data_IF_952858287425
#
_entry.id   IF_952858287425
#
_cell.length_a   1.000
_cell.length_b   1.000
_cell.length_c   1.000
_cell.angle_alpha   90.00
_cell.angle_beta   90.00
_cell.angle_gamma   90.00
#
_symmetry.space_group_name_H-M   'P 1'
#
loop_
_entity.id
_entity.type
_entity.pdbx_description
1 polymer ?
2 non-polymer ?
3 water ?
#
# COMPACT_ATOMS: atom_id res chain seq x y z
N UNK A 67 20.94 -13.07 8.78
CA UNK A 67 20.68 -12.93 10.23
C UNK A 67 19.23 -12.63 10.59
N UNK A 68 18.64 -13.50 11.38
CA UNK A 68 17.37 -13.24 12.00
C UNK A 68 16.20 -13.89 11.31
N UNK A 69 15.08 -13.94 12.02
CA UNK A 69 13.84 -14.46 11.49
C UNK A 69 12.94 -13.34 10.98
N UNK A 70 12.24 -13.63 9.90
CA UNK A 70 11.24 -12.70 9.38
C UNK A 70 9.96 -13.47 9.01
N UNK A 71 8.83 -12.81 9.17
CA UNK A 71 7.55 -13.31 8.70
C UNK A 71 7.13 -12.48 7.51
N UNK A 72 7.13 -13.12 6.36
CA UNK A 72 6.99 -12.45 5.08
C UNK A 72 5.60 -12.73 4.47
N UNK A 73 4.73 -11.73 4.55
CA UNK A 73 3.37 -11.83 3.97
C UNK A 73 3.44 -11.39 2.52
N UNK A 74 2.61 -11.99 1.69
CA UNK A 74 2.56 -11.64 0.29
C UNK A 74 1.14 -11.78 -0.20
N UNK A 75 0.78 -11.00 -1.22
CA UNK A 75 -0.52 -11.13 -1.88
C UNK A 75 -0.51 -10.58 -3.27
N UNK A 76 -1.11 -11.32 -4.18
CA UNK A 76 -1.39 -10.83 -5.54
C UNK A 76 -2.76 -10.19 -5.68
N UNK A 77 -2.88 -9.33 -6.69
CA UNK A 77 -4.19 -8.84 -7.13
C UNK A 77 -4.17 -8.78 -8.65
N UNK A 78 -5.29 -9.16 -9.28
CA UNK A 78 -5.40 -9.05 -10.73
C UNK A 78 -6.84 -8.82 -11.11
N UNK A 79 -7.04 -8.02 -12.14
CA UNK A 79 -8.39 -7.75 -12.62
C UNK A 79 -8.68 -8.38 -13.99
N UNK A 80 -7.94 -9.43 -14.35
CA UNK A 80 -8.30 -10.26 -15.53
C UNK A 80 -7.45 -11.48 -15.75
N UNK A 81 -7.58 -12.09 -16.94
CA UNK A 81 -7.05 -13.44 -17.20
C UNK A 81 -6.32 -13.50 -18.54
N UNK A 82 -5.27 -12.66 -18.72
CA UNK A 82 -4.69 -11.75 -17.73
C UNK A 82 -5.33 -10.36 -17.82
N UNK A 83 -5.08 -9.54 -16.80
CA UNK A 83 -5.43 -8.11 -16.86
C UNK A 83 -4.54 -7.32 -15.91
N UNK A 84 -4.83 -6.03 -15.69
CA UNK A 84 -3.98 -5.23 -14.80
C UNK A 84 -3.81 -5.91 -13.44
N UNK A 85 -2.56 -5.97 -12.99
CA UNK A 85 -2.21 -6.76 -11.79
C UNK A 85 -1.22 -5.99 -10.90
N UNK A 86 -1.11 -6.45 -9.65
CA UNK A 86 -0.23 -5.82 -8.68
C UNK A 86 0.16 -6.84 -7.62
N UNK A 87 1.18 -6.49 -6.84
CA UNK A 87 1.64 -7.29 -5.71
C UNK A 87 1.71 -6.45 -4.45
N UNK A 88 1.69 -7.12 -3.31
CA UNK A 88 1.86 -6.49 -2.00
C UNK A 88 2.64 -7.46 -1.13
N UNK A 89 3.44 -6.93 -0.20
CA UNK A 89 4.21 -7.79 0.67
C UNK A 89 4.61 -7.00 1.90
N UNK A 90 4.80 -7.71 3.02
CA UNK A 90 5.08 -7.10 4.32
C UNK A 90 6.12 -7.99 4.99
N UNK A 91 7.20 -7.38 5.47
CA UNK A 91 8.20 -8.07 6.29
C UNK A 91 8.04 -7.70 7.75
N UNK A 92 7.75 -8.69 8.59
CA UNK A 92 7.62 -8.47 10.02
C UNK A 92 8.79 -9.16 10.74
N UNK A 93 9.39 -8.46 11.69
CA UNK A 93 10.17 -9.17 12.74
C UNK A 93 9.30 -9.95 13.73
N UNK A 94 9.94 -10.52 14.75
CA UNK A 94 9.26 -11.37 15.72
C UNK A 94 8.68 -10.58 16.89
N UNK A 95 9.26 -9.42 17.16
CA UNK A 95 8.69 -8.47 18.10
C UNK A 95 7.60 -7.69 17.42
N UNK A 96 7.46 -7.94 16.12
CA UNK A 96 6.24 -7.61 15.41
C UNK A 96 6.33 -6.28 14.66
N UNK A 97 7.56 -5.80 14.47
CA UNK A 97 7.79 -4.57 13.72
C UNK A 97 7.74 -4.79 12.21
N UNK A 98 7.10 -3.88 11.49
CA UNK A 98 7.10 -3.95 10.04
C UNK A 98 8.35 -3.26 9.51
N UNK A 99 9.39 -4.06 9.27
CA UNK A 99 10.67 -3.50 8.87
C UNK A 99 10.65 -2.92 7.47
N UNK A 100 9.83 -3.49 6.61
CA UNK A 100 9.71 -3.05 5.24
C UNK A 100 8.42 -3.62 4.69
N UNK A 101 7.79 -2.88 3.78
CA UNK A 101 6.64 -3.37 3.07
C UNK A 101 6.60 -2.72 1.71
N UNK A 102 5.81 -3.28 0.80
CA UNK A 102 5.76 -2.78 -0.57
C UNK A 102 4.47 -3.11 -1.26
N UNK A 103 4.10 -2.29 -2.24
CA UNK A 103 3.03 -2.60 -3.17
C UNK A 103 3.34 -1.99 -4.50
N UNK A 104 3.18 -2.76 -5.56
CA UNK A 104 3.54 -2.29 -6.90
C UNK A 104 2.61 -2.88 -7.94
N UNK A 105 2.35 -2.12 -8.98
CA UNK A 105 1.78 -2.65 -10.21
C UNK A 105 2.80 -3.42 -11.04
N UNK A 106 2.33 -4.46 -11.70
CA UNK A 106 3.21 -5.38 -12.42
C UNK A 106 2.85 -5.56 -13.90
N UNK A 107 1.93 -4.73 -14.38
CA UNK A 107 1.42 -4.89 -15.73
C UNK A 107 0.33 -5.93 -15.80
N UNK A 108 0.21 -6.59 -16.94
CA UNK A 108 -0.88 -7.54 -17.14
C UNK A 108 -0.44 -8.92 -16.71
N UNK A 109 -1.28 -9.57 -15.88
CA UNK A 109 -0.95 -10.89 -15.35
C UNK A 109 -2.23 -11.54 -14.88
N UNK A 110 -2.22 -12.86 -14.75
CA UNK A 110 -3.35 -13.56 -14.13
C UNK A 110 -3.28 -13.46 -12.61
N UNK A 111 -4.39 -13.80 -11.97
CA UNK A 111 -4.43 -14.03 -10.53
C UNK A 111 -3.28 -14.90 -10.01
N UNK A 112 -3.06 -16.03 -10.66
CA UNK A 112 -2.09 -16.97 -10.16
C UNK A 112 -0.69 -16.45 -10.36
N UNK A 113 -0.44 -15.79 -11.50
CA UNK A 113 0.83 -15.11 -11.70
C UNK A 113 1.08 -14.06 -10.63
N UNK A 114 0.08 -13.25 -10.32
CA UNK A 114 0.30 -12.15 -9.38
C UNK A 114 0.62 -12.65 -7.97
N UNK A 115 0.00 -13.76 -7.56
CA UNK A 115 0.30 -14.35 -6.24
C UNK A 115 1.75 -14.83 -6.20
N UNK A 116 2.20 -15.45 -7.28
CA UNK A 116 3.60 -15.88 -7.38
C UNK A 116 4.51 -14.68 -7.39
N UNK A 117 4.18 -13.66 -8.18
CA UNK A 117 5.07 -12.50 -8.27
C UNK A 117 5.18 -11.80 -6.91
N UNK A 118 4.10 -11.82 -6.13
CA UNK A 118 4.14 -11.24 -4.78
C UNK A 118 5.04 -12.06 -3.85
N UNK A 119 4.96 -13.38 -3.97
CA UNK A 119 5.89 -14.26 -3.25
C UNK A 119 7.35 -13.90 -3.54
N UNK A 120 7.66 -13.81 -4.83
CA UNK A 120 9.01 -13.54 -5.27
C UNK A 120 9.49 -12.15 -4.79
N UNK A 121 8.60 -11.15 -4.86
CA UNK A 121 8.93 -9.81 -4.34
C UNK A 121 9.19 -9.82 -2.83
N UNK A 122 8.42 -10.63 -2.11
CA UNK A 122 8.62 -10.78 -0.67
C UNK A 122 9.96 -11.46 -0.38
N UNK A 123 10.25 -12.56 -1.11
CA UNK A 123 11.50 -13.25 -0.95
C UNK A 123 12.69 -12.34 -1.26
N UNK A 124 12.59 -11.58 -2.35
CA UNK A 124 13.69 -10.68 -2.72
C UNK A 124 13.94 -9.62 -1.65
N UNK A 125 12.86 -9.09 -1.07
CA UNK A 125 13.00 -8.08 -0.03
C UNK A 125 13.63 -8.68 1.23
N UNK A 126 13.17 -9.87 1.61
CA UNK A 126 13.71 -10.52 2.78
C UNK A 126 15.19 -10.85 2.59
N UNK A 127 15.55 -11.30 1.39
CA UNK A 127 16.94 -11.63 1.11
C UNK A 127 17.78 -10.36 1.16
N UNK A 128 17.24 -9.26 0.64
CA UNK A 128 17.96 -7.99 0.64
C UNK A 128 18.28 -7.60 2.08
N UNK A 129 17.31 -7.76 2.96
CA UNK A 129 17.48 -7.43 4.36
C UNK A 129 18.32 -8.46 5.13
N UNK A 130 18.72 -9.54 4.46
CA UNK A 130 19.68 -10.49 5.01
C UNK A 130 19.18 -11.40 6.12
N UNK A 131 17.86 -11.62 6.17
CA UNK A 131 17.30 -12.58 7.11
C UNK A 131 17.77 -13.99 6.77
N UNK A 132 17.89 -14.84 7.78
CA UNK A 132 18.29 -16.22 7.53
C UNK A 132 17.20 -17.27 7.76
N UNK A 133 16.03 -16.82 8.23
CA UNK A 133 14.96 -17.75 8.59
C UNK A 133 13.65 -17.06 8.22
N UNK A 134 12.95 -17.60 7.21
CA UNK A 134 11.77 -16.92 6.69
C UNK A 134 10.51 -17.78 6.86
N UNK A 135 9.48 -17.18 7.43
CA UNK A 135 8.16 -17.78 7.44
C UNK A 135 7.26 -17.05 6.48
N UNK A 136 6.99 -17.68 5.34
CA UNK A 136 6.10 -17.11 4.37
C UNK A 136 4.67 -17.27 4.82
N UNK A 137 3.88 -16.22 4.64
CA UNK A 137 2.45 -16.27 4.93
C UNK A 137 1.66 -15.68 3.78
N UNK A 138 0.76 -16.48 3.22
CA UNK A 138 -0.04 -16.05 2.08
C UNK A 138 -1.37 -16.77 2.10
N UNK A 139 -2.22 -16.38 1.19
CA UNK A 139 -3.58 -16.92 1.17
C UNK A 139 -3.87 -17.57 -0.18
N UNK A 140 -2.82 -17.92 -0.93
CA UNK A 140 -2.96 -18.65 -2.20
C UNK A 140 -2.64 -20.14 -2.01
N UNK A 141 -3.66 -20.97 -2.11
CA UNK A 141 -3.45 -22.42 -2.15
C UNK A 141 -2.51 -22.82 -3.25
N UNK A 142 -2.70 -22.29 -4.46
CA UNK A 142 -1.95 -22.75 -5.61
C UNK A 142 -0.46 -22.50 -5.43
N UNK A 143 -0.10 -21.35 -4.88
CA UNK A 143 1.30 -21.06 -4.62
C UNK A 143 1.83 -22.01 -3.54
N UNK A 144 1.10 -22.15 -2.44
CA UNK A 144 1.56 -23.04 -1.39
C UNK A 144 1.78 -24.46 -1.89
N UNK A 145 0.77 -25.02 -2.53
CA UNK A 145 0.84 -26.44 -2.94
C UNK A 145 1.94 -26.63 -3.97
N UNK A 146 2.13 -25.69 -4.87
CA UNK A 146 3.20 -25.86 -5.86
C UNK A 146 4.57 -25.66 -5.21
N UNK A 147 4.70 -24.64 -4.38
CA UNK A 147 6.00 -24.34 -3.78
C UNK A 147 6.51 -25.50 -2.96
N UNK A 148 5.61 -26.17 -2.23
CA UNK A 148 5.99 -27.26 -1.33
C UNK A 148 6.09 -28.56 -2.09
N UNK A 149 5.78 -28.53 -3.38
CA UNK A 149 5.89 -29.74 -4.19
C UNK A 149 4.72 -30.71 -4.12
N UNK A 150 3.66 -30.35 -3.37
CA UNK A 150 2.45 -31.17 -3.31
C UNK A 150 1.80 -31.25 -4.67
N UNK A 151 1.81 -30.11 -5.38
CA UNK A 151 1.29 -30.03 -6.74
C UNK A 151 2.41 -29.70 -7.69
N UNK A 152 2.29 -30.16 -8.92
CA UNK A 152 3.09 -29.65 -10.00
C UNK A 152 2.21 -29.00 -11.05
N UNK A 153 2.82 -28.36 -12.02
CA UNK A 153 2.08 -27.75 -13.10
C UNK A 153 2.81 -27.94 -14.41
N UNK A 154 2.06 -28.05 -15.50
CA UNK A 154 2.66 -28.04 -16.83
C UNK A 154 3.04 -26.66 -17.30
N UNK A 155 2.46 -25.64 -16.70
CA UNK A 155 2.56 -24.28 -17.20
C UNK A 155 4.02 -23.80 -17.11
N UNK A 156 4.73 -23.70 -18.25
CA UNK A 156 6.16 -23.36 -18.21
C UNK A 156 6.46 -22.02 -17.50
N UNK A 157 5.52 -21.08 -17.53
CA UNK A 157 5.70 -19.79 -16.86
C UNK A 157 5.65 -19.95 -15.35
N UNK A 158 4.66 -20.67 -14.85
CA UNK A 158 4.60 -20.91 -13.40
C UNK A 158 5.72 -21.88 -12.95
N UNK A 159 6.18 -22.77 -13.82
CA UNK A 159 7.35 -23.57 -13.50
C UNK A 159 8.56 -22.67 -13.25
N UNK A 160 8.71 -21.66 -14.11
CA UNK A 160 9.86 -20.76 -14.00
C UNK A 160 9.78 -19.93 -12.74
N UNK A 161 8.57 -19.51 -12.36
CA UNK A 161 8.40 -18.75 -11.13
C UNK A 161 8.73 -19.59 -9.91
N UNK A 162 8.36 -20.87 -9.92
CA UNK A 162 8.77 -21.74 -8.84
C UNK A 162 10.30 -21.92 -8.76
N UNK A 163 10.96 -22.14 -9.89
CA UNK A 163 12.42 -22.26 -9.86
C UNK A 163 13.04 -20.97 -9.28
N UNK A 164 12.50 -19.82 -9.66
CA UNK A 164 12.98 -18.55 -9.12
C UNK A 164 12.76 -18.41 -7.61
N UNK A 165 11.54 -18.72 -7.14
CA UNK A 165 11.26 -18.76 -5.72
C UNK A 165 12.18 -19.72 -4.95
N UNK A 166 12.39 -20.92 -5.49
CA UNK A 166 13.27 -21.87 -4.83
C UNK A 166 14.73 -21.46 -4.83
N UNK A 167 15.16 -20.77 -5.89
CA UNK A 167 16.52 -20.20 -5.89
C UNK A 167 16.67 -19.17 -4.77
N UNK A 168 15.69 -18.29 -4.64
CA UNK A 168 15.70 -17.35 -3.54
C UNK A 168 15.68 -18.04 -2.18
N UNK A 169 14.88 -19.09 -2.05
CA UNK A 169 14.77 -19.78 -0.76
C UNK A 169 16.08 -20.41 -0.32
N UNK A 170 16.91 -20.80 -1.29
CA UNK A 170 18.16 -21.48 -0.99
C UNK A 170 19.10 -20.57 -0.23
N UNK A 171 18.85 -19.26 -0.30
CA UNK A 171 19.64 -18.27 0.42
C UNK A 171 19.38 -18.20 1.91
N UNK A 172 18.23 -18.72 2.35
CA UNK A 172 17.87 -18.71 3.77
C UNK A 172 18.32 -20.04 4.36
N UNK A 173 18.67 -20.07 5.63
CA UNK A 173 19.04 -21.32 6.24
C UNK A 173 17.84 -22.21 6.49
N UNK A 174 16.69 -21.59 6.74
CA UNK A 174 15.43 -22.31 6.99
C UNK A 174 14.29 -21.53 6.38
N UNK A 175 13.24 -22.24 6.03
CA UNK A 175 12.06 -21.58 5.50
C UNK A 175 10.82 -22.36 5.89
N UNK A 176 9.66 -21.69 5.76
CA UNK A 176 8.37 -22.37 5.94
C UNK A 176 7.34 -21.55 5.22
N UNK A 177 6.19 -22.15 4.99
CA UNK A 177 5.05 -21.43 4.43
C UNK A 177 3.78 -21.85 5.13
N UNK A 178 2.94 -20.87 5.41
CA UNK A 178 1.72 -21.09 6.16
C UNK A 178 0.59 -20.38 5.46
N UNK A 179 -0.56 -21.05 5.39
CA UNK A 179 -1.75 -20.44 4.81
C UNK A 179 -2.38 -19.58 5.89
N UNK A 180 -2.75 -18.36 5.53
CA UNK A 180 -3.62 -17.55 6.38
C UNK A 180 -4.86 -17.15 5.56
N UNK A 181 -6.00 -17.02 6.24
CA UNK A 181 -7.17 -16.45 5.56
C UNK A 181 -6.87 -15.05 5.03
N UNK A 182 -7.58 -14.65 3.98
CA UNK A 182 -7.29 -13.33 3.45
C UNK A 182 -7.46 -12.19 4.45
N UNK A 183 -8.38 -12.33 5.40
CA UNK A 183 -8.58 -11.26 6.38
C UNK A 183 -7.37 -11.09 7.30
N UNK A 184 -6.65 -12.18 7.52
CA UNK A 184 -5.40 -12.17 8.26
C UNK A 184 -4.26 -11.55 7.42
N UNK A 185 -4.38 -11.69 6.11
CA UNK A 185 -3.44 -11.11 5.14
C UNK A 185 -3.81 -9.71 4.64
N UNK A 186 -4.61 -9.02 5.45
CA UNK A 186 -5.22 -7.76 5.04
C UNK A 186 -4.21 -6.71 4.61
N UNK A 187 -3.03 -6.70 5.22
CA UNK A 187 -2.11 -5.61 4.94
C UNK A 187 -1.45 -5.76 3.57
N UNK A 188 -0.95 -6.96 3.25
CA UNK A 188 -0.41 -7.21 1.93
C UNK A 188 -1.51 -7.03 0.87
N UNK A 189 -2.71 -7.51 1.19
CA UNK A 189 -3.84 -7.35 0.27
C UNK A 189 -4.14 -5.86 0.00
N UNK A 190 -4.10 -5.04 1.05
CA UNK A 190 -4.29 -3.59 0.89
C UNK A 190 -3.18 -2.95 0.05
N UNK A 191 -1.92 -3.32 0.29
CA UNK A 191 -0.82 -2.79 -0.51
C UNK A 191 -1.00 -3.11 -2.00
N UNK A 192 -1.36 -4.36 -2.31
CA UNK A 192 -1.52 -4.77 -3.72
C UNK A 192 -2.69 -4.02 -4.35
N UNK A 193 -3.83 -3.99 -3.65
CA UNK A 193 -5.04 -3.43 -4.21
C UNK A 193 -5.02 -1.92 -4.30
N UNK A 194 -4.36 -1.25 -3.37
CA UNK A 194 -4.24 0.18 -3.47
C UNK A 194 -3.37 0.56 -4.65
N UNK A 195 -2.30 -0.19 -4.89
CA UNK A 195 -1.47 0.03 -6.05
C UNK A 195 -2.27 -0.23 -7.33
N UNK A 196 -3.03 -1.33 -7.35
CA UNK A 196 -3.83 -1.68 -8.54
C UNK A 196 -4.95 -0.65 -8.80
N UNK A 197 -5.58 -0.17 -7.74
CA UNK A 197 -6.65 0.83 -7.86
C UNK A 197 -6.11 2.11 -8.51
N UNK A 198 -4.81 2.35 -8.40
CA UNK A 198 -4.17 3.54 -8.98
C UNK A 198 -3.63 3.33 -10.40
N UNK A 199 -3.77 2.12 -10.94
CA UNK A 199 -3.11 1.80 -12.21
C UNK A 199 -3.70 2.59 -13.37
N UNK B 68 -16.54 25.51 11.18
CA UNK B 68 -17.55 24.41 11.15
C UNK B 68 -16.96 23.08 10.69
N UNK B 69 -17.78 22.30 9.99
CA UNK B 69 -17.47 20.90 9.68
C UNK B 69 -17.18 20.69 8.18
N UNK B 70 -16.12 19.93 7.89
CA UNK B 70 -15.71 19.75 6.49
C UNK B 70 -15.29 18.30 6.25
N UNK B 71 -15.67 17.77 5.09
CA UNK B 71 -15.18 16.45 4.67
C UNK B 71 -14.00 16.70 3.76
N UNK B 72 -12.84 16.18 4.13
CA UNK B 72 -11.59 16.52 3.45
C UNK B 72 -11.06 15.27 2.77
N UNK B 73 -11.23 15.20 1.46
CA UNK B 73 -10.69 14.08 0.67
C UNK B 73 -9.24 14.35 0.33
N UNK B 74 -8.43 13.31 0.24
CA UNK B 74 -7.02 13.48 -0.09
C UNK B 74 -6.56 12.29 -0.90
N UNK B 75 -5.61 12.53 -1.80
CA UNK B 75 -5.04 11.46 -2.59
C UNK B 75 -3.69 11.83 -3.11
N UNK B 76 -2.74 10.89 -3.04
CA UNK B 76 -1.42 11.11 -3.63
C UNK B 76 -1.29 10.37 -4.94
N UNK B 77 -0.29 10.74 -5.73
CA UNK B 77 0.03 10.02 -6.96
C UNK B 77 1.53 10.00 -7.13
N UNK B 78 2.08 8.84 -7.44
CA UNK B 78 3.50 8.66 -7.72
C UNK B 78 3.66 7.93 -9.04
N UNK B 79 4.52 8.44 -9.92
CA UNK B 79 4.79 7.79 -11.19
C UNK B 79 6.11 7.04 -11.13
N UNK B 80 6.11 5.88 -10.49
CA UNK B 80 7.29 5.05 -10.41
C UNK B 80 7.47 4.41 -9.05
N UNK B 81 6.93 5.02 -8.00
CA UNK B 81 6.99 4.43 -6.66
C UNK B 81 8.40 3.97 -6.26
N UNK B 82 9.38 4.88 -6.24
CA UNK B 82 9.22 6.32 -6.32
C UNK B 82 9.37 6.89 -7.71
N UNK B 83 8.83 8.10 -7.89
CA UNK B 83 8.99 8.84 -9.14
C UNK B 83 8.29 10.17 -8.94
N UNK B 84 8.22 10.98 -10.01
CA UNK B 84 7.52 12.26 -9.90
C UNK B 84 6.13 12.07 -9.27
N UNK B 85 5.84 12.88 -8.28
CA UNK B 85 4.67 12.65 -7.43
C UNK B 85 3.88 13.94 -7.22
N UNK B 86 2.65 13.79 -6.73
CA UNK B 86 1.74 14.92 -6.57
C UNK B 86 0.71 14.60 -5.50
N UNK B 87 -0.01 15.65 -5.11
CA UNK B 87 -1.11 15.55 -4.16
C UNK B 87 -2.34 16.21 -4.71
N UNK B 88 -3.49 15.68 -4.30
CA UNK B 88 -4.80 16.29 -4.55
C UNK B 88 -5.64 16.26 -3.30
N UNK B 89 -6.48 17.27 -3.13
CA UNK B 89 -7.38 17.33 -1.98
C UNK B 89 -8.62 18.11 -2.31
N UNK B 90 -9.72 17.78 -1.64
CA UNK B 90 -11.01 18.41 -1.88
C UNK B 90 -11.68 18.64 -0.53
N UNK B 91 -12.13 19.87 -0.29
CA UNK B 91 -12.88 20.18 0.94
C UNK B 91 -14.34 20.34 0.59
N UNK B 92 -15.19 19.54 1.23
CA UNK B 92 -16.62 19.52 0.93
C UNK B 92 -17.38 19.92 2.18
N UNK B 93 -18.26 20.91 2.06
CA UNK B 93 -18.94 21.42 3.24
C UNK B 93 -20.02 20.44 3.68
N UNK B 94 -20.18 20.32 5.00
CA UNK B 94 -21.05 19.31 5.58
C UNK B 94 -22.48 19.40 5.05
N UNK B 95 -22.72 20.38 4.18
CA UNK B 95 -23.99 20.49 3.50
C UNK B 95 -23.87 20.38 1.97
N UNK B 96 -22.71 19.88 1.51
CA UNK B 96 -22.68 18.97 0.36
C UNK B 96 -21.82 19.47 -0.81
N UNK B 97 -21.59 20.78 -0.85
CA UNK B 97 -20.92 21.42 -1.99
C UNK B 97 -19.42 21.51 -1.76
N UNK B 98 -18.65 21.39 -2.84
CA UNK B 98 -17.20 21.62 -2.75
C UNK B 98 -16.93 23.07 -2.44
N UNK B 99 -16.13 23.34 -1.43
CA UNK B 99 -15.79 24.70 -1.12
C UNK B 99 -14.38 25.12 -1.54
N UNK B 100 -13.48 24.15 -1.66
CA UNK B 100 -12.14 24.43 -2.17
C UNK B 100 -11.52 23.12 -2.60
N UNK B 101 -10.61 23.18 -3.56
CA UNK B 101 -9.84 22.01 -3.89
C UNK B 101 -8.49 22.40 -4.45
N UNK B 102 -7.57 21.45 -4.45
CA UNK B 102 -6.22 21.75 -4.93
C UNK B 102 -5.48 20.53 -5.46
N UNK B 103 -4.53 20.77 -6.33
CA UNK B 103 -3.61 19.74 -6.80
C UNK B 103 -2.25 20.34 -7.06
N UNK B 104 -1.21 19.69 -6.57
CA UNK B 104 0.16 20.19 -6.70
C UNK B 104 1.15 19.07 -6.89
N UNK B 105 2.20 19.34 -7.65
CA UNK B 105 3.34 18.44 -7.68
C UNK B 105 4.19 18.62 -6.43
N UNK B 106 4.91 17.57 -6.05
CA UNK B 106 5.67 17.57 -4.81
C UNK B 106 7.11 17.02 -4.98
N UNK B 107 7.51 16.80 -6.22
CA UNK B 107 8.80 16.17 -6.48
C UNK B 107 8.73 14.66 -6.34
N UNK B 108 9.89 14.05 -6.12
CA UNK B 108 10.00 12.60 -6.09
C UNK B 108 9.46 12.01 -4.78
N UNK B 109 8.56 11.02 -4.91
CA UNK B 109 8.02 10.33 -3.74
C UNK B 109 7.50 8.94 -4.13
N UNK B 110 7.37 8.09 -3.11
CA UNK B 110 6.72 6.79 -3.28
C UNK B 110 5.20 6.96 -3.24
N UNK B 111 4.47 5.88 -3.50
CA UNK B 111 3.01 5.92 -3.38
C UNK B 111 2.62 6.35 -1.96
N UNK B 112 3.18 5.67 -0.96
CA UNK B 112 2.78 5.91 0.40
C UNK B 112 3.23 7.26 0.92
N UNK B 113 4.44 7.68 0.52
CA UNK B 113 4.89 9.03 0.86
C UNK B 113 3.92 10.08 0.32
N UNK B 114 3.58 9.96 -0.96
CA UNK B 114 2.69 10.93 -1.58
C UNK B 114 1.30 10.94 -0.95
N UNK B 115 0.79 9.75 -0.57
CA UNK B 115 -0.50 9.67 0.07
C UNK B 115 -0.52 10.44 1.40
N UNK B 116 0.54 10.25 2.20
CA UNK B 116 0.67 11.02 3.42
C UNK B 116 0.83 12.52 3.17
N UNK B 117 1.60 12.89 2.16
CA UNK B 117 1.78 14.31 1.87
C UNK B 117 0.44 14.91 1.48
N UNK B 118 -0.41 14.13 0.79
CA UNK B 118 -1.72 14.65 0.41
C UNK B 118 -2.59 14.85 1.65
N UNK B 119 -2.56 13.87 2.57
CA UNK B 119 -3.21 14.02 3.85
C UNK B 119 -2.81 15.33 4.57
N UNK B 120 -1.51 15.56 4.61
CA UNK B 120 -0.97 16.75 5.26
C UNK B 120 -1.41 18.04 4.54
N UNK B 121 -1.43 17.98 3.20
CA UNK B 121 -1.92 19.14 2.43
C UNK B 121 -3.40 19.39 2.67
N UNK B 122 -4.20 18.33 2.79
CA UNK B 122 -5.61 18.52 3.09
C UNK B 122 -5.79 19.17 4.46
N UNK B 123 -5.01 18.72 5.44
CA UNK B 123 -5.08 19.30 6.78
C UNK B 123 -4.69 20.77 6.78
N UNK B 124 -3.64 21.10 6.04
CA UNK B 124 -3.22 22.49 5.96
C UNK B 124 -4.26 23.34 5.25
N UNK B 125 -4.91 22.78 4.23
CA UNK B 125 -5.95 23.52 3.54
C UNK B 125 -7.16 23.73 4.47
N UNK B 126 -7.56 22.68 5.18
CA UNK B 126 -8.72 22.83 6.05
C UNK B 126 -8.53 23.94 7.10
N UNK B 127 -7.33 24.03 7.68
CA UNK B 127 -6.99 25.10 8.61
C UNK B 127 -6.97 26.47 7.95
N UNK B 128 -6.42 26.53 6.73
CA UNK B 128 -6.36 27.78 5.98
C UNK B 128 -7.76 28.35 5.75
N UNK B 129 -8.74 27.46 5.57
CA UNK B 129 -10.12 27.88 5.30
C UNK B 129 -10.99 27.90 6.55
N UNK B 130 -10.36 27.75 7.70
CA UNK B 130 -11.00 28.13 8.96
C UNK B 130 -11.87 27.05 9.57
N UNK B 131 -11.73 25.81 9.09
CA UNK B 131 -12.56 24.74 9.59
C UNK B 131 -12.06 24.19 10.93
N UNK B 132 -12.99 23.92 11.83
CA UNK B 132 -12.62 23.47 13.17
C UNK B 132 -12.82 21.97 13.35
N UNK B 133 -13.59 21.37 12.46
CA UNK B 133 -14.07 20.01 12.62
C UNK B 133 -13.93 19.31 11.29
N UNK B 134 -13.13 18.25 11.25
CA UNK B 134 -12.71 17.66 9.98
C UNK B 134 -12.95 16.15 9.93
N UNK B 135 -13.58 15.69 8.87
CA UNK B 135 -13.65 14.27 8.59
C UNK B 135 -12.79 13.98 7.38
N UNK B 136 -11.66 13.34 7.61
CA UNK B 136 -10.79 12.92 6.52
C UNK B 136 -11.43 11.78 5.77
N UNK B 137 -11.29 11.80 4.44
CA UNK B 137 -11.74 10.69 3.62
C UNK B 137 -10.68 10.34 2.59
N UNK B 138 -10.28 9.07 2.53
CA UNK B 138 -9.32 8.62 1.53
C UNK B 138 -9.45 7.15 1.27
N UNK B 139 -8.72 6.65 0.27
CA UNK B 139 -8.91 5.30 -0.21
C UNK B 139 -7.69 4.42 0.08
N UNK B 140 -6.85 4.85 1.02
CA UNK B 140 -5.71 4.02 1.45
C UNK B 140 -5.86 3.57 2.90
N UNK B 141 -6.16 2.28 3.09
CA UNK B 141 -6.20 1.74 4.43
C UNK B 141 -4.82 1.76 5.08
N UNK B 142 -3.77 1.64 4.28
CA UNK B 142 -2.42 1.72 4.84
C UNK B 142 -2.21 3.03 5.61
N UNK B 143 -2.54 4.17 4.99
CA UNK B 143 -2.39 5.44 5.68
C UNK B 143 -3.40 5.59 6.83
N UNK B 144 -4.64 5.19 6.58
CA UNK B 144 -5.67 5.36 7.61
C UNK B 144 -5.28 4.60 8.88
N UNK B 145 -4.94 3.32 8.73
CA UNK B 145 -4.64 2.47 9.89
C UNK B 145 -3.30 2.77 10.56
N UNK B 146 -2.34 3.28 9.80
CA UNK B 146 -1.13 3.79 10.43
C UNK B 146 -1.43 5.06 11.21
N UNK B 147 -2.29 5.91 10.67
CA UNK B 147 -2.56 7.19 11.29
C UNK B 147 -3.24 7.01 12.64
N UNK B 148 -4.20 6.09 12.70
CA UNK B 148 -4.96 5.85 13.94
C UNK B 148 -4.14 5.02 14.93
N UNK B 149 -3.09 4.36 14.43
CA UNK B 149 -2.27 3.48 15.27
C UNK B 149 -2.75 2.04 15.31
N UNK B 150 -3.74 1.70 14.49
CA UNK B 150 -4.13 0.31 14.34
C UNK B 150 -2.98 -0.50 13.74
N UNK B 151 -2.33 0.05 12.72
CA UNK B 151 -1.16 -0.56 12.13
C UNK B 151 0.03 0.30 12.50
N UNK B 152 1.15 -0.34 12.78
CA UNK B 152 2.40 0.38 13.03
C UNK B 152 3.33 0.19 11.85
N UNK B 153 4.36 1.03 11.78
CA UNK B 153 5.39 0.92 10.76
C UNK B 153 6.76 1.29 11.32
N UNK B 154 7.77 0.53 10.94
CA UNK B 154 9.15 0.87 11.29
C UNK B 154 9.87 1.56 10.14
N UNK B 155 9.12 2.09 9.19
CA UNK B 155 9.68 2.95 8.18
C UNK B 155 9.80 4.38 8.70
N UNK B 156 11.03 4.86 8.94
CA UNK B 156 11.13 6.21 9.50
C UNK B 156 10.47 7.28 8.65
N UNK B 157 10.43 7.10 7.33
CA UNK B 157 9.76 8.09 6.48
C UNK B 157 8.32 8.25 6.92
N UNK B 158 7.64 7.11 7.00
CA UNK B 158 6.20 7.13 7.30
C UNK B 158 5.90 7.46 8.77
N UNK B 159 6.80 7.12 9.67
CA UNK B 159 6.67 7.57 11.04
C UNK B 159 6.76 9.09 11.13
N UNK B 160 7.65 9.71 10.35
CA UNK B 160 7.77 11.17 10.39
C UNK B 160 6.52 11.84 9.82
N UNK B 161 5.99 11.31 8.72
CA UNK B 161 4.78 11.91 8.17
C UNK B 161 3.57 11.74 9.08
N UNK B 162 3.49 10.60 9.77
CA UNK B 162 2.40 10.37 10.69
C UNK B 162 2.49 11.25 11.93
N UNK B 163 3.71 11.54 12.37
CA UNK B 163 3.89 12.48 13.48
C UNK B 163 3.44 13.89 13.08
N UNK B 164 3.78 14.30 11.87
CA UNK B 164 3.35 15.61 11.36
C UNK B 164 1.84 15.70 11.20
N UNK B 165 1.24 14.70 10.58
CA UNK B 165 -0.22 14.69 10.43
C UNK B 165 -0.91 14.77 11.80
N UNK B 166 -0.45 13.96 12.76
CA UNK B 166 -1.08 13.91 14.06
C UNK B 166 -0.95 15.26 14.78
N UNK B 167 0.17 15.93 14.59
CA UNK B 167 0.37 17.25 15.15
C UNK B 167 -0.67 18.23 14.58
N UNK B 168 -0.81 18.24 13.25
CA UNK B 168 -1.81 19.10 12.63
C UNK B 168 -3.21 18.78 13.09
N UNK B 169 -3.49 17.49 13.32
CA UNK B 169 -4.83 17.13 13.74
C UNK B 169 -5.22 17.69 15.10
N UNK B 170 -4.24 17.89 15.98
CA UNK B 170 -4.55 18.43 17.31
C UNK B 170 -5.07 19.87 17.20
N UNK B 171 -4.85 20.51 16.05
CA UNK B 171 -5.24 21.91 15.85
C UNK B 171 -6.75 22.07 15.66
N UNK B 172 -7.42 20.97 15.40
CA UNK B 172 -8.86 20.96 15.16
C UNK B 172 -9.62 20.68 16.46
N UNK B 173 -10.84 21.18 16.56
CA UNK B 173 -11.71 20.84 17.70
C UNK B 173 -12.04 19.36 17.70
N UNK B 174 -12.22 18.80 16.51
CA UNK B 174 -12.64 17.42 16.37
C UNK B 174 -12.13 16.91 15.03
N UNK B 175 -11.75 15.63 14.99
CA UNK B 175 -11.44 14.98 13.72
C UNK B 175 -11.84 13.52 13.68
N UNK B 176 -11.94 13.00 12.47
CA UNK B 176 -12.08 11.57 12.26
C UNK B 176 -11.55 11.24 10.88
N UNK B 177 -11.29 9.96 10.65
CA UNK B 177 -10.90 9.51 9.34
C UNK B 177 -11.72 8.31 8.91
N UNK B 178 -12.12 8.30 7.65
CA UNK B 178 -13.00 7.29 7.10
C UNK B 178 -12.40 6.76 5.79
N UNK B 179 -12.52 5.45 5.57
CA UNK B 179 -12.23 4.88 4.28
C UNK B 179 -13.35 5.14 3.28
N UNK B 180 -12.97 5.46 2.06
CA UNK B 180 -13.89 5.41 0.92
C UNK B 180 -13.23 4.62 -0.20
N UNK B 181 -14.03 3.98 -1.05
CA UNK B 181 -13.51 3.26 -2.20
C UNK B 181 -12.80 4.17 -3.20
N UNK B 182 -11.84 3.61 -3.90
CA UNK B 182 -11.14 4.32 -4.97
C UNK B 182 -12.06 5.19 -5.83
N UNK B 183 -13.20 4.66 -6.26
CA UNK B 183 -14.07 5.40 -7.15
C UNK B 183 -14.68 6.63 -6.49
N UNK B 184 -14.89 6.56 -5.18
CA UNK B 184 -15.44 7.66 -4.42
C UNK B 184 -14.39 8.77 -4.23
N UNK B 185 -13.13 8.40 -4.37
CA UNK B 185 -12.03 9.36 -4.21
C UNK B 185 -11.47 9.82 -5.54
N UNK B 186 -12.29 9.74 -6.58
CA UNK B 186 -11.86 10.10 -7.92
C UNK B 186 -11.42 11.57 -8.05
N UNK B 187 -12.13 12.49 -7.39
CA UNK B 187 -11.83 13.90 -7.59
C UNK B 187 -10.41 14.25 -7.13
N UNK B 188 -10.03 13.82 -5.92
CA UNK B 188 -8.67 14.03 -5.45
C UNK B 188 -7.61 13.27 -6.25
N UNK B 189 -7.96 12.04 -6.65
CA UNK B 189 -7.09 11.24 -7.50
C UNK B 189 -6.82 11.90 -8.85
N UNK B 190 -7.88 12.50 -9.40
CA UNK B 190 -7.72 13.21 -10.68
C UNK B 190 -6.92 14.52 -10.51
N UNK B 191 -7.11 15.21 -9.37
CA UNK B 191 -6.36 16.44 -9.13
C UNK B 191 -4.86 16.15 -9.04
N UNK B 192 -4.48 15.07 -8.35
CA UNK B 192 -3.07 14.73 -8.24
C UNK B 192 -2.49 14.35 -9.61
N UNK B 193 -3.18 13.46 -10.30
CA UNK B 193 -2.70 13.02 -11.61
C UNK B 193 -2.66 14.14 -12.64
N UNK B 194 -3.60 15.08 -12.54
CA UNK B 194 -3.61 16.21 -13.46
C UNK B 194 -2.42 17.13 -13.23
N UNK B 195 -2.02 17.32 -11.96
CA UNK B 195 -0.83 18.11 -11.67
C UNK B 195 0.41 17.50 -12.33
N UNK B 196 0.53 16.18 -12.29
CA UNK B 196 1.66 15.52 -12.92
C UNK B 196 1.60 15.63 -14.44
N UNK B 197 0.41 15.45 -14.98
CA UNK B 197 0.22 15.36 -16.44
C UNK B 197 0.32 16.73 -17.09
N UNK B 198 0.05 17.78 -16.33
CA UNK B 198 0.06 19.13 -16.87
C UNK B 198 1.46 19.74 -16.81
N UNK B 199 2.27 19.24 -15.88
CA UNK B 199 3.60 19.81 -15.63
C UNK B 199 4.37 19.97 -16.92
X LIG C 1 -4.54 -13.64 -2.31
X LIG D 1 -6.00 -10.37 -1.95
X LIG E 1 -5.12 6.78 -2.93
X LIG F 1 -5.13 7.52 -6.40
X LIG G 1 -3.00 22.88 -8.97
#
# INVERSE_FOLDING_TARGET
MPVVECDIQTARAALADAGASFSDGNSEHELWHADLGDAHAVAYADKLVVQGGSPTDITAVVQPDRGGRVHAYFDGASRGNPGPAAVGWVLVSGDGGIVAEGGDTIGRATNNQAEYDALIAALEAAADFGFDDIELRGDSQLVEKQLTGAWDTNDPDLRRKRVRARELLTGFDDWSITHVPRATNERADALANEALDDA
MPVVECDIQTARAALADAGASFSDGNSEHELWHADLGDAHAVAYADKLVVQGGSPTDITAVVQPDRGGRVHAYFDGASRGNPGPAAVGWVLVSGDGGIVAEGGDTIGRATNNQAEYDALIAALEAAADFGFDDIELRGDSQLVEKQLTGAWDTNDPDLRRKRVRARELLTGFDDWSITHVPRATNERADALANEALDDA
MN MN
MN MN
MN MN
MN MN
MN MN
#
